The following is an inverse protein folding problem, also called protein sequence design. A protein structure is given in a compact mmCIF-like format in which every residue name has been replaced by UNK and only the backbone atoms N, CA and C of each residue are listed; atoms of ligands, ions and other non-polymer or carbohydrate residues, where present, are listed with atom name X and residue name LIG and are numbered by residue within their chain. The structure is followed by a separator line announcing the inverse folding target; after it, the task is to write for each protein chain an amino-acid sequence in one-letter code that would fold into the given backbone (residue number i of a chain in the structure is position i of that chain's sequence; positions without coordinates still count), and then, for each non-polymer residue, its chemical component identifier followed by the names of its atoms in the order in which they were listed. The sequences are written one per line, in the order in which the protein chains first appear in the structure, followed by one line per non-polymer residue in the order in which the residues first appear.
data_IF_050952744217
#
_entry.id   IF_050952744217
#
_cell.length_a   1.000
_cell.length_b   1.000
_cell.length_c   1.000
_cell.angle_alpha   90.00
_cell.angle_beta   90.00
_cell.angle_gamma   90.00
#
_symmetry.space_group_name_H-M   'P 1'
#
loop_
_entity.id
_entity.type
_entity.pdbx_description
1 polymer ?
#
# COMPACT_ATOMS: atom_id res chain seq x y z
N UNK A 1 34.67 -3.70 -36.66
CA UNK A 1 35.62 -3.18 -37.77
C UNK A 1 34.82 -2.27 -38.39
N UNK A 2 35.39 -0.61 -38.60
CA UNK A 2 34.42 0.97 -38.70
C UNK A 2 34.16 0.99 -40.08
N UNK A 3 33.17 1.95 -40.23
CA UNK A 3 33.21 3.00 -40.89
C UNK A 3 32.01 3.56 -40.16
N UNK A 4 32.41 4.83 -39.28
CA UNK A 4 32.48 6.48 -39.99
C UNK A 4 31.82 6.77 -41.15
N UNK A 5 31.36 7.91 -40.80
CA UNK A 5 30.58 9.38 -41.43
C UNK A 5 29.85 10.22 -40.71
N UNK A 6 31.07 11.71 -40.85
CA UNK A 6 30.35 12.37 -40.02
C UNK A 6 29.76 13.62 -40.75
N UNK A 7 29.01 14.58 -40.35
CA UNK A 7 28.84 15.53 -40.93
C UNK A 7 28.31 16.84 -40.00
N UNK A 8 29.20 18.28 -39.76
CA UNK A 8 28.71 19.29 -38.70
C UNK A 8 27.45 20.04 -39.14
N UNK A 9 27.28 21.04 -38.81
CA UNK A 9 26.48 21.99 -39.02
C UNK A 9 25.88 22.46 -37.67
N UNK A 10 25.85 23.47 -36.72
CA UNK A 10 26.26 25.04 -36.74
C UNK A 10 25.55 26.16 -37.42
N UNK A 11 25.05 27.06 -36.16
CA UNK A 11 24.36 28.38 -36.47
C UNK A 11 22.97 28.11 -36.57
N UNK A 12 22.31 29.11 -35.54
CA UNK A 12 22.32 30.39 -35.32
C UNK A 12 22.38 31.19 -34.11
N UNK A 13 23.22 31.78 -34.01
CA UNK A 13 22.46 32.98 -32.23
C UNK A 13 21.81 33.86 -33.10
N UNK A 14 20.66 34.35 -32.66
CA UNK A 14 20.13 35.74 -32.70
C UNK A 14 19.76 35.75 -31.44
N UNK A 15 20.43 37.15 -31.04
CA UNK A 15 20.04 38.02 -30.24
C UNK A 15 19.56 39.41 -30.78
N UNK A 16 18.35 39.64 -29.96
CA UNK A 16 17.22 40.78 -30.27
C UNK A 16 16.82 41.78 -29.14
N UNK A 17 17.41 42.10 -28.47
CA UNK A 17 16.92 43.09 -28.09
C UNK A 17 16.68 44.48 -28.64
N UNK A 18 15.28 44.94 -27.64
CA UNK A 18 14.38 45.57 -28.68
C UNK A 18 13.70 46.16 -26.68
N UNK A 19 13.51 47.22 -26.40
CA UNK A 19 13.18 47.80 -25.17
C UNK A 19 11.75 48.40 -25.47
N UNK A 20 10.46 47.93 -24.72
CA UNK A 20 9.39 48.37 -24.84
C UNK A 20 8.58 48.77 -23.35
N UNK A 21 7.97 50.26 -23.00
CA UNK A 21 7.41 50.29 -21.19
C UNK A 21 6.69 49.46 -20.97
N UNK A 22 5.71 49.64 -19.36
CA UNK A 22 5.05 49.21 -19.00
C UNK A 22 3.49 50.22 -18.91
N UNK A 23 2.71 49.47 -19.94
CA UNK A 23 1.38 49.39 -18.76
C UNK A 23 0.64 48.32 -18.07
N UNK A 24 0.96 49.29 -16.60
CA UNK A 24 -0.12 48.35 -15.70
C UNK A 24 -1.58 48.78 -15.96
N UNK A 25 -1.73 48.04 -16.45
CA UNK A 25 -3.46 47.67 -16.41
C UNK A 25 -3.86 46.98 -15.57
N UNK A 26 -3.86 46.88 -13.93
CA UNK A 26 -4.53 46.11 -13.31
C UNK A 26 -6.02 45.91 -14.08
N UNK A 27 -6.16 44.72 -14.47
CA UNK A 27 -7.36 43.81 -14.29
C UNK A 27 -7.70 43.68 -13.08
N UNK A 28 -8.94 43.69 -13.13
CA UNK A 28 -9.51 43.02 -11.46
C UNK A 28 -9.73 41.37 -11.53
N UNK A 29 -8.81 40.99 -11.12
CA UNK A 29 -8.76 39.62 -10.60
C UNK A 29 -9.29 39.03 -9.86
N UNK A 30 -10.96 38.66 -10.02
CA UNK A 30 -11.47 37.59 -9.18
C UNK A 30 -10.86 36.78 -8.72
N UNK A 31 -10.46 36.37 -7.37
CA UNK A 31 -9.58 35.38 -7.00
C UNK A 31 -10.50 34.03 -7.12
N UNK A 32 -10.41 33.10 -7.98
CA UNK A 32 -11.12 31.73 -7.96
C UNK A 32 -11.28 31.33 -6.16
N UNK A 33 -12.19 31.53 -6.02
CA UNK A 33 -13.33 30.83 -5.17
C UNK A 33 -12.48 29.57 -4.65
N UNK A 34 -11.85 29.46 -3.90
CA UNK A 34 -11.12 28.08 -3.37
C UNK A 34 -12.37 27.32 -2.93
N UNK A 35 -13.32 26.44 -3.82
CA UNK A 35 -14.21 25.45 -3.32
C UNK A 35 -13.56 24.25 -2.37
N UNK A 36 -13.96 25.37 -1.05
CA UNK A 36 -13.53 24.01 0.37
C UNK A 36 -14.38 22.84 -0.19
N UNK A 37 -13.48 21.63 -0.62
CA UNK A 37 -14.00 20.27 -0.64
C UNK A 37 -13.88 20.20 0.99
N UNK A 38 -15.86 20.02 1.43
CA UNK A 38 -15.88 18.83 2.26
C UNK A 38 -15.18 17.82 2.02
N UNK A 39 -14.31 17.63 2.12
CA UNK A 39 -13.90 15.89 1.99
C UNK A 39 -13.93 15.47 3.19
N UNK A 40 -15.48 14.57 3.73
CA UNK A 40 -15.14 13.91 4.83
C UNK A 40 -14.01 12.54 4.21
N UNK A 41 -13.07 12.63 5.20
CA UNK A 41 -11.45 12.17 5.23
C UNK A 41 -12.16 10.67 5.45
N UNK A 42 -12.25 9.95 4.49
CA UNK A 42 -12.25 8.81 3.98
C UNK A 42 -10.91 8.92 2.85
N UNK A 43 -9.74 8.05 3.23
CA UNK A 43 -8.96 8.17 1.98
C UNK A 43 -9.81 7.19 0.88
N UNK A 44 -8.25 7.15 -0.18
CA UNK A 44 -9.02 6.05 -1.09
C UNK A 44 -9.84 4.38 -0.27
N UNK A 45 -10.45 4.33 -0.61
CA UNK A 45 -11.37 3.19 -0.38
C UNK A 45 -10.11 2.20 -0.83
N UNK A 46 -10.16 0.89 -0.28
CA UNK A 46 -9.76 -0.36 -0.72
C UNK A 46 -10.47 -1.13 -1.01
N UNK A 47 -9.86 -2.25 -2.15
CA UNK A 47 -11.21 -3.21 -3.18
C UNK A 47 -12.27 -4.11 -2.10
N UNK A 48 -11.78 -4.30 -0.87
CA UNK A 48 -12.24 -4.84 0.07
C UNK A 48 -13.75 -3.88 0.72
N UNK A 49 -13.03 -2.49 0.43
CA UNK A 49 -14.37 -1.43 1.39
C UNK A 49 -15.34 -1.35 0.27
N UNK A 50 -15.00 -0.97 -0.89
CA UNK A 50 -15.90 -0.95 -2.01
C UNK A 50 -16.54 -2.01 -2.57
N UNK A 51 -16.05 -3.15 -2.48
CA UNK A 51 -16.79 -4.21 -2.49
C UNK A 51 -17.93 -4.70 -1.63
N UNK A 52 -17.53 -4.37 -0.23
CA UNK A 52 -18.43 -4.50 0.99
C UNK A 52 -19.73 -3.78 1.12
N UNK A 53 -19.27 -2.28 0.22
CA UNK A 53 -20.29 -1.36 0.38
C UNK A 53 -21.27 -0.86 -1.47
N UNK A 54 -20.73 -2.35 -2.15
CA UNK A 54 -21.79 -2.49 -3.23
C UNK A 54 -22.91 -3.49 -3.03
N UNK A 55 -24.28 -2.85 -3.85
CA UNK A 55 -25.79 -3.56 -3.55
C UNK A 55 -25.29 -5.34 -4.15
N UNK A 56 -25.78 -6.38 -3.36
CA UNK A 56 -25.71 -7.79 -3.41
C UNK A 56 -25.60 -7.68 -4.92
N UNK A 57 -26.29 -7.31 -5.65
CA UNK A 57 -27.15 -7.62 -7.16
C UNK A 57 -25.90 -7.11 -8.27
N UNK A 58 -24.83 -6.00 -7.73
CA UNK A 58 -23.38 -5.72 -8.03
C UNK A 58 -22.33 -6.48 -7.40
N UNK A 59 -22.27 -6.65 -6.28
CA UNK A 59 -21.09 -8.10 -5.92
C UNK A 59 -21.32 -9.32 -6.86
N UNK A 60 -22.71 -9.54 -7.17
CA UNK A 60 -22.50 -10.90 -8.05
C UNK A 60 -23.00 -10.76 -9.50
N UNK A 61 -22.45 -9.41 -9.90
CA UNK A 61 -22.14 -9.06 -11.24
C UNK A 61 -21.28 -8.93 -11.48
N UNK A 62 -19.88 -8.27 -10.79
CA UNK A 62 -18.85 -8.66 -10.18
C UNK A 62 -18.36 -9.86 -10.36
N UNK A 63 -18.51 -10.78 -9.11
CA UNK A 63 -18.53 -12.37 -9.57
C UNK A 63 -18.77 -12.88 -10.76
N UNK A 64 -20.02 -12.94 -11.33
CA UNK A 64 -20.07 -13.29 -13.15
C UNK A 64 -18.99 -12.97 -13.60
N UNK A 65 -18.26 -12.12 -13.84
CA UNK A 65 -17.39 -11.57 -14.83
C UNK A 65 -15.98 -11.96 -14.28
N UNK A 66 -16.13 -13.21 -13.29
CA UNK A 66 -14.76 -13.79 -13.41
C UNK A 66 -14.99 -15.30 -13.73
N UNK A 67 -13.76 -16.05 -14.03
CA UNK A 67 -13.99 -17.14 -14.36
C UNK A 67 -14.03 -18.09 -13.56
N UNK A 68 -14.63 -19.32 -13.77
CA UNK A 68 -15.72 -20.13 -12.41
C UNK A 68 -15.00 -20.48 -11.71
N UNK A 69 -13.52 -20.90 -12.05
CA UNK A 69 -12.43 -21.22 -11.14
C UNK A 69 -12.37 -20.18 -9.76
N UNK A 70 -12.26 -19.46 -10.19
CA UNK A 70 -11.48 -17.67 -9.63
C UNK A 70 -13.17 -17.25 -8.88
N UNK A 71 -13.83 -17.60 -9.74
CA UNK A 71 -15.34 -17.34 -9.33
C UNK A 71 -15.73 -18.07 -7.94
N UNK A 72 -15.53 -19.35 -7.93
CA UNK A 72 -15.81 -20.09 -6.66
C UNK A 72 -15.02 -20.20 -5.85
N UNK A 73 -13.42 -20.06 -5.88
CA UNK A 73 -12.11 -19.26 -4.68
C UNK A 73 -13.25 -17.79 -4.26
N UNK A 74 -13.39 -17.28 -4.68
CA UNK A 74 -13.51 -15.96 -4.45
C UNK A 74 -14.89 -16.03 -3.49
N UNK A 75 -15.80 -17.04 -3.72
CA UNK A 75 -17.23 -16.86 -2.98
C UNK A 75 -16.27 -17.83 -1.28
N UNK A 76 -16.03 -19.06 -1.63
CA UNK A 76 -15.63 -19.56 -0.49
C UNK A 76 -14.95 -18.43 0.89
N UNK A 77 -14.15 -17.65 0.09
CA UNK A 77 -13.27 -16.78 1.05
C UNK A 77 -14.36 -15.56 1.46
N UNK A 78 -15.29 -15.42 0.76
CA UNK A 78 -15.90 -14.27 1.01
C UNK A 78 -17.49 -15.00 1.78
N UNK A 79 -18.02 -16.43 1.53
CA UNK A 79 -18.71 -16.81 2.63
C UNK A 79 -17.88 -16.95 4.16
N UNK A 80 -16.78 -17.12 4.43
CA UNK A 80 -15.91 -17.64 5.53
C UNK A 80 -15.57 -16.36 6.07
N UNK A 81 -15.20 -15.11 5.53
CA UNK A 81 -14.95 -13.92 6.06
C UNK A 81 -16.56 -13.28 6.10
N UNK A 82 -17.40 -13.36 5.55
CA UNK A 82 -19.19 -13.15 6.01
C UNK A 82 -19.46 -13.77 7.62
N UNK A 83 -18.69 -14.98 7.79
CA UNK A 83 -19.16 -16.27 9.33
C UNK A 83 -17.87 -15.24 9.91
N UNK A 84 -17.20 -14.58 10.02
CA UNK A 84 -16.20 -14.28 10.38
C UNK A 84 -17.11 -13.45 11.87
N UNK A 85 -16.83 -13.26 12.95
CA UNK A 85 -17.24 -12.40 14.29
C UNK A 85 -17.08 -11.12 14.21
N UNK A 86 -17.47 -9.95 14.10
CA UNK A 86 -17.57 -8.80 13.46
C UNK A 86 -15.97 -8.13 14.06
N UNK A 87 -15.46 -8.10 15.34
CA UNK A 87 -14.46 -7.97 15.97
C UNK A 87 -13.52 -8.06 15.48
N UNK A 88 -13.27 -9.59 14.59
CA UNK A 88 -12.37 -10.49 13.78
C UNK A 88 -12.46 -10.30 11.92
N UNK A 89 -13.85 -9.50 11.79
CA UNK A 89 -13.97 -9.14 10.07
C UNK A 89 -13.26 -7.53 10.29
N UNK A 90 -13.47 -6.74 11.54
CA UNK A 90 -12.95 -5.44 11.22
C UNK A 90 -11.20 -5.34 11.64
N UNK A 91 -10.92 -6.64 12.36
CA UNK A 91 -9.57 -6.77 12.62
C UNK A 91 -8.73 -6.70 11.32
N UNK A 92 -9.24 -7.87 10.65
CA UNK A 92 -9.11 -8.25 8.71
C UNK A 92 -9.04 -7.15 8.26
N UNK A 93 -10.09 -6.50 7.77
CA UNK A 93 -10.33 -5.22 7.16
C UNK A 93 -9.53 -4.52 7.54
N UNK A 94 -8.68 -3.79 8.84
CA UNK A 94 -8.00 -2.85 9.13
C UNK A 94 -6.37 -3.33 8.41
N UNK A 95 -6.33 -4.99 8.83
CA UNK A 95 -4.81 -4.98 8.03
C UNK A 95 -4.57 -5.05 7.05
N UNK A 96 -5.69 -5.47 6.14
CA UNK A 96 -5.86 -4.98 4.69
C UNK A 96 -5.90 -3.81 4.04
N UNK A 97 -6.38 -2.88 4.79
CA UNK A 97 -6.33 -1.69 4.69
C UNK A 97 -4.85 -0.79 5.02
N UNK A 98 -4.25 -1.45 5.98
CA UNK A 98 -2.87 -1.17 6.14
C UNK A 98 -1.99 -1.41 4.69
N UNK A 99 -2.18 -2.94 5.13
CA UNK A 99 -0.96 -3.18 3.39
C UNK A 99 -1.57 -2.52 2.40
N UNK A 100 -2.98 -2.28 1.70
CA UNK A 100 -2.97 -1.36 0.61
C UNK A 100 -2.41 0.24 0.74
N UNK A 101 -2.22 0.60 1.87
CA UNK A 101 -1.43 1.73 1.94
C UNK A 101 0.21 1.79 1.76
N UNK A 102 0.55 0.33 1.87
CA UNK A 102 2.18 0.37 1.65
C UNK A 102 2.33 0.40 0.12
N UNK A 103 3.53 0.89 -0.66
CA UNK A 103 4.29 0.97 -1.45
C UNK A 103 4.08 -0.55 -2.32
N UNK A 104 3.95 -0.69 -3.01
CA UNK A 104 3.74 -1.55 -4.26
C UNK A 104 4.89 -3.12 -3.93
N UNK A 105 6.38 -2.39 -3.71
CA UNK A 105 7.41 -3.32 -3.26
C UNK A 105 6.72 -3.83 -2.07
N UNK A 106 6.31 -2.99 -1.19
CA UNK A 106 6.36 -3.05 0.75
C UNK A 106 5.38 -4.43 0.41
N UNK A 107 4.24 -4.08 -0.43
CA UNK A 107 2.92 -5.44 -0.58
C UNK A 107 3.83 -6.40 -1.16
N UNK A 108 4.53 -6.33 -1.93
CA UNK A 108 5.19 -7.62 -1.89
C UNK A 108 5.83 -8.44 -0.94
N UNK A 109 6.33 -7.65 -0.32
CA UNK A 109 7.64 -8.14 0.49
C UNK A 109 6.49 -8.75 1.84
N UNK A 110 5.60 -8.29 2.20
CA UNK A 110 4.24 -8.95 3.40
C UNK A 110 3.95 -9.74 2.63
N UNK A 111 3.41 -9.98 1.25
CA UNK A 111 2.81 -11.05 1.24
C UNK A 111 3.73 -12.44 1.21
N UNK A 112 5.03 -12.10 0.72
CA UNK A 112 6.34 -12.95 1.01
C UNK A 112 6.04 -13.52 2.07
N UNK A 113 6.57 -12.45 3.42
CA UNK A 113 6.67 -13.03 4.69
C UNK A 113 5.34 -13.81 5.30
N UNK A 114 4.09 -13.73 4.71
CA UNK A 114 2.57 -14.49 5.16
C UNK A 114 3.04 -15.77 4.76
N UNK A 115 3.21 -16.00 3.15
CA UNK A 115 3.79 -17.21 2.62
C UNK A 115 5.02 -18.13 3.38
N UNK A 116 6.00 -17.31 4.00
CA UNK A 116 7.17 -17.77 4.50
C UNK A 116 6.70 -18.21 6.09
N UNK A 117 5.59 -17.53 6.46
CA UNK A 117 5.05 -18.01 7.92
C UNK A 117 3.97 -19.03 7.64
N UNK A 118 3.43 -19.31 7.19
CA UNK A 118 2.44 -20.45 6.59
C UNK A 118 3.86 -21.66 6.53
N UNK A 119 4.68 -21.52 5.98
CA UNK A 119 5.52 -22.60 5.81
C UNK A 119 6.76 -22.92 6.78
N UNK A 120 6.48 -22.62 8.04
CA UNK A 120 7.12 -22.78 9.42
C UNK A 120 6.71 -23.47 10.02
N UNK A 121 7.40 -24.43 10.49
CA UNK A 121 6.52 -25.17 11.53
C UNK A 121 5.76 -24.86 12.29
N UNK A 122 4.76 -25.21 13.20
CA UNK A 122 3.68 -24.66 14.27
C UNK A 122 4.09 -24.50 14.88
N UNK A 123 4.89 -24.47 15.76
CA UNK A 123 5.46 -23.91 17.31
C UNK A 123 6.28 -22.45 16.71
N UNK A 124 7.28 -22.37 15.38
CA UNK A 124 7.88 -21.32 15.28
C UNK A 124 6.98 -20.58 14.59
N UNK A 125 5.77 -20.89 13.84
CA UNK A 125 4.73 -19.73 13.56
C UNK A 125 4.09 -19.55 14.60
N UNK A 126 3.24 -20.08 15.80
CA UNK A 126 3.50 -19.57 17.23
C UNK A 126 4.32 -18.80 17.51
N UNK A 127 5.38 -18.97 17.76
CA UNK A 127 6.37 -17.97 17.93
C UNK A 127 6.61 -16.09 17.29
N UNK A 128 5.90 -16.41 16.48
CA UNK A 128 6.15 -15.49 15.61
C UNK A 128 5.42 -14.43 15.72
N UNK A 129 4.11 -15.62 15.41
CA UNK A 129 2.76 -14.59 16.23
C UNK A 129 2.56 -14.24 17.43
N UNK A 130 2.82 -14.26 18.54
CA UNK A 130 3.11 -14.07 19.69
C UNK A 130 4.07 -12.91 20.08
N UNK A 131 5.01 -12.42 19.03
CA UNK A 131 6.15 -11.44 18.87
C UNK A 131 5.64 -10.73 18.23
N UNK A 132 5.06 -10.70 17.12
CA UNK A 132 3.65 -10.24 16.46
C UNK A 132 2.75 -8.97 17.42
N UNK A 133 2.28 -10.13 18.13
CA UNK A 133 1.36 -9.63 18.91
C UNK A 133 1.88 -8.90 20.09
N UNK A 134 3.01 -9.16 20.53
CA UNK A 134 3.49 -8.43 21.74
C UNK A 134 4.35 -6.84 21.45
N UNK A 135 4.75 -6.75 20.12
CA UNK A 135 4.89 -6.12 19.30
C UNK A 135 4.28 -4.85 19.04
N UNK A 136 2.34 -5.07 18.41
CA UNK A 136 1.11 -4.63 18.28
C UNK A 136 1.12 -3.64 19.79
N UNK A 137 1.15 -4.19 20.62
CA UNK A 137 1.11 -3.48 21.89
C UNK A 137 2.09 -1.86 22.18
N UNK A 138 3.48 -2.31 21.30
CA UNK A 138 3.88 -1.00 21.49
C UNK A 138 3.95 0.01 20.52
N UNK A 139 4.30 1.25 21.04
CA UNK A 139 4.73 2.54 20.14
C UNK A 139 5.31 2.34 19.03
N UNK A 140 5.12 2.24 17.99
CA UNK A 140 6.22 2.58 16.69
C UNK A 140 7.75 2.91 16.40
N UNK A 141 7.99 3.46 17.66
CA UNK A 141 9.51 3.94 18.11
C UNK A 141 9.69 2.54 18.65
N UNK A 142 9.45 2.07 19.50
CA UNK A 142 9.89 0.73 20.65
C UNK A 142 9.92 -0.21 19.49
N UNK A 143 8.90 -0.25 18.62
CA UNK A 143 8.72 -1.63 17.72
C UNK A 143 10.27 -1.62 17.10
N UNK A 144 10.88 -0.29 16.70
CA UNK A 144 12.09 -0.64 16.55
C UNK A 144 13.14 -1.06 16.85
N UNK A 145 13.47 -0.47 18.14
CA UNK A 145 14.09 -0.93 19.24
C UNK A 145 14.12 -2.70 19.45
N UNK A 146 12.94 -2.73 19.92
CA UNK A 146 12.61 -4.55 19.74
C UNK A 146 13.21 -5.00 18.71
N UNK A 147 13.13 -4.48 16.81
CA UNK A 147 13.31 -5.75 16.47
C UNK A 147 15.67 -5.29 15.96
N UNK A 148 15.84 -4.28 16.83
CA UNK A 148 17.24 -4.17 17.26
C UNK A 148 17.77 -5.32 17.96
N UNK A 149 17.43 -4.93 19.10
CA UNK A 149 17.63 -5.53 20.34
C UNK A 149 18.42 -7.26 20.26
N UNK A 150 19.55 -7.23 21.18
CA UNK A 150 20.14 -8.49 21.09
C UNK A 150 19.12 -9.67 21.35
N UNK A 151 18.41 -9.60 22.13
CA UNK A 151 17.11 -10.99 22.80
C UNK A 151 16.77 -11.04 21.57
N UNK A 152 16.44 -10.10 20.29
CA UNK A 152 14.65 -10.29 19.31
C UNK A 152 16.33 -11.10 18.32
N UNK A 153 17.36 -11.00 18.25
CA UNK A 153 18.46 -11.22 17.20
C UNK A 153 18.95 -12.66 17.25
N UNK A 154 19.13 -12.98 18.77
CA UNK A 154 19.26 -14.13 19.64
C UNK A 154 17.83 -15.44 19.21
N UNK A 155 17.01 -14.98 19.57
CA UNK A 155 15.57 -15.76 19.71
C UNK A 155 15.46 -16.66 17.94
N UNK A 156 14.76 -15.37 17.08
CA UNK A 156 14.59 -15.21 15.79
C UNK A 156 16.22 -15.86 14.88
N UNK A 157 15.38 -16.52 13.77
CA UNK A 157 16.74 -17.18 13.09
C UNK A 157 16.80 -15.68 11.47
N UNK A 158 17.22 -15.66 11.21
CA UNK A 158 17.34 -14.53 10.11
C UNK A 158 16.39 -14.78 8.96
N UNK A 159 15.56 -15.73 8.30
CA UNK A 159 14.65 -15.47 8.14
C UNK A 159 13.74 -15.44 9.08
N UNK A 160 13.24 -15.38 9.90
CA UNK A 160 11.50 -15.02 10.58
C UNK A 160 12.35 -14.00 11.12
N UNK A 161 13.32 -13.38 11.33
CA UNK A 161 13.77 -11.51 11.45
C UNK A 161 13.11 -11.41 10.57
N UNK A 162 13.21 -11.47 8.89
CA UNK A 162 12.65 -10.99 8.02
C UNK A 162 11.23 -10.77 8.10
N UNK A 163 10.73 -11.90 8.47
CA UNK A 163 9.27 -12.41 8.57
C UNK A 163 8.58 -10.95 9.42
N UNK A 164 9.36 -10.68 10.57
CA UNK A 164 9.19 -10.05 11.46
C UNK A 164 8.93 -8.54 11.02
N UNK A 165 9.99 -8.51 10.34
CA UNK A 165 10.16 -7.09 10.03
C UNK A 165 9.14 -6.57 8.71
N UNK A 166 8.94 -7.73 8.01
CA UNK A 166 7.98 -6.81 6.52
C UNK A 166 6.26 -6.90 7.34
N UNK A 167 6.21 -7.35 8.40
CA UNK A 167 5.04 -7.66 8.84
C UNK A 167 4.83 -6.32 10.40
N UNK A 168 5.94 -6.28 10.21
CA UNK A 168 5.77 -4.85 11.36
C UNK A 168 5.03 -3.42 11.01
N UNK A 169 4.79 -3.19 9.49
CA UNK A 169 4.28 -2.38 9.48
C UNK A 169 2.31 -2.42 9.47
N UNK A 170 1.86 -3.91 9.23
CA UNK A 170 0.77 -4.11 9.52
C UNK A 170 0.06 -3.94 10.71
N UNK A 171 1.03 -3.66 12.01
CA UNK A 171 0.86 -3.77 13.28
C UNK A 171 -0.22 -2.63 13.16
N UNK A 172 -1.39 -2.64 14.25
CA UNK A 172 -1.97 -1.43 14.85
C UNK A 172 -1.43 -0.26 15.57
#
# INVERSE_FOLDING_TARGET
MSCRGSILALGALSVGLLLGPPALAQGRRAGPRLKNPRIGEKGPRTPIQEFETMPPEEQQRALNRLPPAQRQKLQERLDRFNQLPEGQRRALTNLYNRLHQLPPDRQNSVRKAINRLSEQAPGRQQAIREELRGMAALPPQQRRERLESPEFRSRFSKKEQEVLRDMTPLLP
#
